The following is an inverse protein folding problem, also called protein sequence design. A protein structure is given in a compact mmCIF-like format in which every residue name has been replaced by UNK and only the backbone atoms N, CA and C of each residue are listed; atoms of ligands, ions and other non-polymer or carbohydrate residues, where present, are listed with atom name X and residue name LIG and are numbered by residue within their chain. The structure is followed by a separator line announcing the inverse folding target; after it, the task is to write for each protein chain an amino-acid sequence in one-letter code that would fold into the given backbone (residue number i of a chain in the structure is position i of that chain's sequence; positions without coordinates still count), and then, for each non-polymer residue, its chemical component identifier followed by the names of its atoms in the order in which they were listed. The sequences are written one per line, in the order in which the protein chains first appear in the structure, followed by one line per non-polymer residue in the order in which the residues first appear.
data_IF_185452699698
#
_entry.id   IF_185452699698
#
_cell.length_a   1.000
_cell.length_b   1.000
_cell.length_c   1.000
_cell.angle_alpha   90.00
_cell.angle_beta   90.00
_cell.angle_gamma   90.00
#
_symmetry.space_group_name_H-M   'P 1'
#
loop_
_entity.id
_entity.type
_entity.pdbx_description
1 polymer ?
#
# COMPACT_ATOMS: atom_id res chain seq x y z
N UNK A 1 11.73 -11.88 -55.31
CA UNK A 1 12.08 -12.09 -53.94
C UNK A 1 11.46 -10.85 -53.44
N UNK A 2 11.22 -11.48 -52.18
CA UNK A 2 10.30 -10.38 -51.30
C UNK A 2 11.19 -10.76 -49.90
N UNK A 3 11.32 -9.58 -48.99
CA UNK A 3 12.26 -9.65 -47.62
C UNK A 3 11.39 -10.29 -46.71
N UNK A 4 11.47 -10.97 -45.80
CA UNK A 4 11.43 -12.33 -44.87
C UNK A 4 10.61 -11.09 -43.64
N UNK A 5 9.52 -11.03 -43.44
CA UNK A 5 9.19 -10.74 -42.26
C UNK A 5 9.44 -11.38 -40.99
N UNK A 6 10.08 -11.45 -40.35
CA UNK A 6 10.65 -11.80 -39.17
C UNK A 6 9.51 -11.71 -38.32
N UNK A 7 9.03 -13.11 -37.66
CA UNK A 7 7.39 -13.11 -37.08
C UNK A 7 7.44 -13.30 -35.50
N UNK A 8 7.69 -12.03 -34.91
CA UNK A 8 8.12 -12.48 -33.36
C UNK A 8 7.02 -12.35 -32.94
N UNK A 9 5.95 -11.91 -33.42
CA UNK A 9 4.25 -11.94 -32.34
C UNK A 9 4.03 -13.14 -32.02
N UNK A 10 4.22 -13.87 -33.16
CA UNK A 10 3.74 -15.56 -32.84
C UNK A 10 4.66 -16.08 -31.62
N UNK A 11 5.92 -15.80 -31.63
CA UNK A 11 6.57 -16.36 -30.66
C UNK A 11 6.56 -15.87 -29.14
N UNK A 12 5.78 -14.38 -29.41
CA UNK A 12 5.72 -13.93 -28.06
C UNK A 12 4.14 -14.77 -27.36
N UNK A 13 3.12 -14.72 -28.40
CA UNK A 13 2.40 -15.70 -28.07
C UNK A 13 2.50 -17.31 -27.72
N UNK A 14 3.53 -17.67 -27.92
CA UNK A 14 3.95 -19.00 -27.50
C UNK A 14 4.62 -18.92 -26.08
N UNK A 15 5.22 -17.84 -25.97
CA UNK A 15 5.95 -17.79 -24.46
C UNK A 15 4.85 -17.16 -23.04
N UNK A 16 3.93 -16.68 -23.65
CA UNK A 16 3.13 -16.44 -22.75
C UNK A 16 1.85 -17.22 -22.50
N UNK A 17 2.19 -18.98 -22.99
CA UNK A 17 1.11 -20.15 -22.93
C UNK A 17 2.04 -20.99 -21.91
N UNK A 18 3.10 -20.53 -21.31
CA UNK A 18 3.95 -21.38 -20.61
C UNK A 18 4.12 -20.80 -19.01
N UNK A 19 3.64 -19.85 -18.52
CA UNK A 19 3.42 -19.45 -17.17
C UNK A 19 2.20 -20.27 -16.75
N UNK A 20 2.39 -21.46 -15.71
CA UNK A 20 1.34 -21.87 -15.09
C UNK A 20 0.32 -21.25 -14.35
N UNK A 21 -0.72 -20.90 -15.23
CA UNK A 21 -1.81 -19.93 -14.89
C UNK A 21 -1.94 -19.58 -13.57
N UNK A 22 -2.07 -18.52 -13.21
CA UNK A 22 -2.65 -18.39 -11.62
C UNK A 22 -4.13 -17.91 -11.91
N UNK A 23 -4.55 -19.49 -10.87
CA UNK A 23 -5.69 -20.24 -11.34
C UNK A 23 -6.69 -18.91 -10.36
N UNK A 24 -7.52 -17.60 -11.03
CA UNK A 24 -8.03 -16.96 -10.34
C UNK A 24 -9.25 -17.61 -9.45
N UNK A 25 -10.36 -18.48 -9.84
CA UNK A 25 -10.95 -19.24 -9.11
C UNK A 25 -10.32 -19.73 -7.61
N UNK A 26 -9.07 -19.83 -8.20
CA UNK A 26 -8.76 -20.26 -6.33
C UNK A 26 -8.00 -19.05 -5.82
N UNK A 27 -7.56 -18.32 -6.19
CA UNK A 27 -7.59 -16.86 -5.82
C UNK A 27 -8.82 -16.03 -5.08
N UNK A 28 -9.85 -16.33 -6.11
CA UNK A 28 -11.17 -15.55 -5.67
C UNK A 28 -11.62 -16.31 -3.92
N UNK A 29 -11.52 -17.74 -4.32
CA UNK A 29 -11.99 -18.72 -3.45
C UNK A 29 -11.24 -18.59 -2.03
N UNK A 30 -9.96 -18.28 -2.13
CA UNK A 30 -8.80 -17.80 -0.37
C UNK A 30 -9.16 -16.67 -0.20
N UNK A 31 -9.43 -15.75 -1.47
CA UNK A 31 -9.10 -14.34 -1.02
C UNK A 31 -10.90 -14.42 0.12
N UNK A 32 -11.64 -15.34 -0.27
CA UNK A 32 -13.05 -15.25 0.36
C UNK A 32 -12.63 -15.93 2.09
N UNK A 33 -12.36 -16.46 2.16
CA UNK A 33 -11.83 -17.59 3.16
C UNK A 33 -10.29 -16.61 4.10
N UNK A 34 -10.02 -16.23 3.71
CA UNK A 34 -9.50 -14.95 4.23
C UNK A 34 -9.97 -13.60 5.10
N UNK A 35 -10.87 -13.60 3.97
CA UNK A 35 -12.02 -12.22 4.49
C UNK A 35 -12.76 -12.87 5.64
N UNK A 36 -13.22 -13.84 5.26
CA UNK A 36 -14.42 -14.71 6.75
C UNK A 36 -13.31 -14.43 7.98
N UNK A 37 -11.80 -15.09 7.55
CA UNK A 37 -11.15 -15.35 8.77
C UNK A 37 -10.92 -13.72 9.69
N UNK A 38 -10.72 -12.76 8.73
CA UNK A 38 -10.96 -11.29 9.71
C UNK A 38 -12.19 -11.01 9.91
N UNK A 39 -13.49 -11.17 9.44
CA UNK A 39 -14.60 -11.24 10.17
C UNK A 39 -15.16 -12.18 11.31
N UNK A 40 -14.22 -12.86 11.23
CA UNK A 40 -14.37 -14.17 12.40
C UNK A 40 -13.63 -13.94 13.65
N UNK A 41 -12.87 -12.25 13.36
CA UNK A 41 -11.98 -11.73 15.03
C UNK A 41 -10.32 -13.23 14.65
N UNK A 42 -10.39 -13.13 13.83
CA UNK A 42 -9.00 -14.45 14.09
C UNK A 42 -7.83 -13.30 13.54
N UNK A 43 -6.51 -13.20 13.57
CA UNK A 43 -5.18 -12.67 13.38
C UNK A 43 -5.07 -13.00 12.02
N UNK A 44 -4.50 -12.23 10.92
CA UNK A 44 -4.31 -12.31 9.41
C UNK A 44 -2.56 -12.63 10.01
N UNK A 45 -2.37 -13.37 10.59
CA UNK A 45 -0.92 -13.98 10.18
C UNK A 45 -1.05 -15.36 10.79
N UNK A 46 -1.97 -15.92 10.78
CA UNK A 46 -1.85 -17.01 11.66
C UNK A 46 -3.26 -17.91 10.34
N UNK A 47 -2.60 -18.89 9.60
CA UNK A 47 -3.98 -19.45 8.47
C UNK A 47 -3.27 -21.28 9.00
N UNK A 48 -4.29 -21.73 8.53
CA UNK A 48 -4.33 -23.77 8.60
C UNK A 48 -3.25 -24.17 7.38
N UNK A 49 -2.37 -24.80 7.22
CA UNK A 49 -1.35 -25.11 6.63
C UNK A 49 -2.35 -26.10 5.28
N UNK A 50 -3.04 -26.50 5.84
CA UNK A 50 -3.65 -27.51 4.48
C UNK A 50 -5.25 -26.61 4.30
N UNK A 51 -5.22 -26.28 3.37
CA UNK A 51 -7.03 -25.54 2.46
C UNK A 51 -7.70 -26.64 1.99
N UNK A 52 -8.43 -27.17 2.26
CA UNK A 52 -9.53 -27.80 2.18
C UNK A 52 -10.19 -27.39 0.30
N UNK A 53 -10.23 -28.79 -0.28
CA UNK A 53 -10.31 -27.51 -2.63
C UNK A 53 -8.93 -27.48 -2.71
N UNK A 54 -7.79 -27.30 -2.31
CA UNK A 54 -6.98 -26.40 -2.87
C UNK A 54 -5.96 -27.96 -3.10
N UNK A 55 -5.36 -27.46 -4.31
CA UNK A 55 -4.35 -28.70 -4.36
C UNK A 55 -2.94 -28.18 -4.32
N UNK A 56 -2.36 -28.71 -3.74
CA UNK A 56 -0.74 -28.60 -3.12
C UNK A 56 -0.03 -27.46 -3.87
N UNK A 57 0.05 -28.22 -4.67
CA UNK A 57 0.69 -26.77 -6.17
C UNK A 57 -0.39 -25.43 -5.91
N UNK A 58 -0.71 -25.05 -5.23
CA UNK A 58 -1.46 -24.14 -5.04
C UNK A 58 -1.71 -23.31 -3.88
N UNK A 59 -1.36 -23.95 -2.83
CA UNK A 59 -1.31 -23.76 -1.20
C UNK A 59 -0.77 -22.62 -0.98
N UNK A 60 0.50 -22.21 -1.55
CA UNK A 60 1.19 -21.28 -1.68
C UNK A 60 0.52 -19.75 -1.83
N UNK A 61 -0.27 -19.74 -2.98
CA UNK A 61 -0.63 -19.21 -3.67
C UNK A 61 -2.03 -18.56 -2.89
N UNK A 62 -2.86 -19.42 -2.06
CA UNK A 62 -4.04 -19.52 -1.39
C UNK A 62 -3.83 -19.08 -0.32
N UNK A 63 -2.79 -19.37 0.38
CA UNK A 63 -2.56 -18.54 1.50
C UNK A 63 -1.56 -17.26 1.73
N UNK A 64 -1.22 -16.62 0.83
CA UNK A 64 -0.89 -15.26 0.45
C UNK A 64 -2.00 -14.30 0.06
N UNK A 65 -3.28 -15.23 -0.55
CA UNK A 65 -4.21 -14.89 -0.92
C UNK A 65 -5.11 -14.79 0.10
N UNK A 66 -5.22 -15.38 0.79
CA UNK A 66 -5.72 -14.99 2.10
C UNK A 66 -5.22 -14.34 3.41
N UNK A 67 -3.86 -14.01 3.25
CA UNK A 67 -3.40 -12.84 4.02
C UNK A 67 -3.78 -11.82 3.38
N UNK A 68 -3.50 -11.23 2.54
CA UNK A 68 -3.82 -10.21 1.79
C UNK A 68 -4.77 -9.61 1.82
N UNK A 69 -6.33 -10.40 1.64
CA UNK A 69 -7.88 -10.41 1.93
C UNK A 69 -8.15 -10.05 3.00
N UNK A 70 -7.39 -10.77 4.32
CA UNK A 70 -7.62 -10.36 6.06
C UNK A 70 -6.73 -9.87 6.34
N UNK A 71 -5.99 -9.07 6.10
CA UNK A 71 -5.39 -7.88 6.31
C UNK A 71 -6.45 -6.78 5.48
N UNK A 72 -6.32 -6.67 4.27
CA UNK A 72 -7.25 -5.97 3.83
C UNK A 72 -8.53 -5.40 4.34
N UNK A 73 -9.28 -6.39 4.75
CA UNK A 73 -10.64 -6.88 5.47
C UNK A 73 -10.36 -6.10 7.16
N UNK A 74 -9.49 -6.41 7.46
CA UNK A 74 -9.21 -5.75 8.64
C UNK A 74 -9.25 -4.37 8.96
N UNK A 75 -8.25 -3.31 7.55
CA UNK A 75 -8.04 -2.29 7.59
C UNK A 75 -9.49 -1.81 6.76
N UNK A 76 -10.02 -2.23 6.05
CA UNK A 76 -11.21 -1.92 5.78
C UNK A 76 -12.52 -1.62 7.12
N UNK A 77 -12.68 -2.39 7.96
CA UNK A 77 -13.11 -2.60 8.82
C UNK A 77 -12.74 -1.21 9.77
N UNK A 78 -11.67 -1.26 9.97
CA UNK A 78 -10.58 0.02 11.11
C UNK A 78 -11.28 1.37 10.51
N UNK A 79 -10.71 1.21 9.20
CA UNK A 79 -11.35 2.78 8.18
C UNK A 79 -12.65 2.99 8.61
N UNK A 80 -13.99 1.87 8.19
CA UNK A 80 -14.95 2.05 8.42
C UNK A 80 -15.63 2.52 9.61
N UNK A 81 -14.73 2.40 10.74
CA UNK A 81 -14.75 2.66 11.98
C UNK A 81 -14.55 4.22 12.33
N UNK A 82 -13.64 4.36 11.45
CA UNK A 82 -12.79 5.85 11.06
C UNK A 82 -13.97 6.83 10.81
N UNK A 83 -14.25 6.49 9.55
CA UNK A 83 -14.93 7.56 8.77
C UNK A 83 -17.00 7.53 9.51
N UNK A 84 -17.21 7.00 10.72
CA UNK A 84 -18.18 6.77 11.58
C UNK A 84 -17.75 8.01 12.77
N UNK A 85 -16.52 7.88 13.06
CA UNK A 85 -16.07 8.92 13.89
C UNK A 85 -15.78 10.48 13.30
N UNK A 86 -15.31 10.19 12.11
CA UNK A 86 -15.50 11.90 11.19
C UNK A 86 -16.65 12.44 11.49
N UNK A 87 -17.69 11.70 10.90
CA UNK A 87 -18.92 12.13 10.56
C UNK A 87 -19.44 12.63 11.58
N UNK A 88 -19.93 11.48 12.53
CA UNK A 88 -20.10 11.60 14.32
C UNK A 88 -19.62 13.32 15.42
N UNK A 89 -18.27 13.87 14.22
CA UNK A 89 -17.90 15.05 15.11
C UNK A 89 -16.54 14.27 16.02
N UNK A 90 -16.27 13.46 16.23
CA UNK A 90 -15.25 13.10 17.58
C UNK A 90 -13.60 13.02 16.78
N UNK A 91 -12.97 13.47 17.86
CA UNK A 91 -11.45 13.56 17.76
C UNK A 91 -10.80 12.35 17.02
N UNK A 92 -9.95 12.54 16.01
CA UNK A 92 -9.38 11.54 15.53
C UNK A 92 -8.09 11.50 16.02
N UNK A 93 -7.79 12.32 16.80
CA UNK A 93 -6.20 12.17 17.39
C UNK A 93 -5.73 11.11 18.86
N UNK A 94 -6.96 10.36 18.64
CA UNK A 94 -7.14 8.95 19.86
C UNK A 94 -6.91 8.10 18.97
N UNK A 95 -6.88 7.84 17.76
CA UNK A 95 -6.83 6.43 16.69
C UNK A 95 -5.58 6.84 15.81
N UNK A 96 -5.08 5.19 15.64
CA UNK A 96 -3.84 4.94 14.90
C UNK A 96 -4.13 4.56 13.33
N UNK A 97 -3.01 4.28 12.36
CA UNK A 97 -3.34 3.51 11.60
C UNK A 97 -4.82 3.91 10.09
N UNK A 98 -5.12 2.60 9.66
CA UNK A 98 -6.73 3.16 8.80
C UNK A 98 -7.58 3.76 9.61
N UNK A 99 -7.50 3.91 11.11
CA UNK A 99 -8.76 4.15 11.48
C UNK A 99 -8.52 5.85 11.53
N UNK A 100 -7.88 5.98 11.98
CA UNK A 100 -7.18 7.54 12.25
C UNK A 100 -7.24 8.19 10.40
N UNK A 101 -6.56 7.50 9.56
CA UNK A 101 -6.70 7.99 7.81
C UNK A 101 -7.76 8.57 7.80
N UNK A 102 -8.72 7.52 7.91
CA UNK A 102 -9.88 7.16 6.77
C UNK A 102 -10.75 8.34 8.05
N UNK A 103 -10.98 8.66 9.35
CA UNK A 103 -11.13 9.78 9.88
C UNK A 103 -10.82 10.60 9.72
N UNK A 104 -10.03 11.22 9.41
CA UNK A 104 -9.61 12.59 9.01
C UNK A 104 -9.53 13.25 7.74
N UNK A 105 -9.72 12.20 6.86
CA UNK A 105 -10.03 12.57 5.59
C UNK A 105 -11.79 12.74 5.41
N UNK A 106 -12.48 11.90 6.02
CA UNK A 106 -14.05 11.86 6.61
C UNK A 106 -14.25 13.50 7.02
N UNK A 107 -13.61 13.76 8.42
CA UNK A 107 -13.60 15.25 8.47
C UNK A 107 -13.75 16.30 7.43
N UNK A 108 -12.18 16.16 6.84
CA UNK A 108 -12.30 17.06 5.22
C UNK A 108 -13.06 16.79 4.72
N UNK A 109 -13.91 15.56 4.53
CA UNK A 109 -14.87 15.06 3.03
C UNK A 109 -15.86 16.45 3.63
N UNK A 110 -16.64 15.64 4.87
CA UNK A 110 -17.49 16.25 5.56
C UNK A 110 -17.81 17.91 5.53
N UNK A 111 -16.39 18.75 5.95
CA UNK A 111 -16.31 20.50 6.22
C UNK A 111 -16.75 20.69 4.37
N UNK A 112 -15.92 20.22 3.67
CA UNK A 112 -15.64 20.44 2.24
C UNK A 112 -17.00 20.45 1.18
N UNK A 113 -18.10 19.34 1.91
CA UNK A 113 -19.42 19.67 1.20
C UNK A 113 -20.10 20.51 0.87
N UNK A 114 -19.89 21.57 1.79
CA UNK A 114 -20.24 23.04 1.81
C UNK A 114 -19.46 23.94 0.50
N UNK A 115 -18.71 23.65 0.01
CA UNK A 115 -17.74 24.60 -0.53
C UNK A 115 -17.78 23.51 -2.18
N UNK A 116 -17.86 22.19 -2.27
CA UNK A 116 -17.54 21.41 -3.18
C UNK A 116 -18.73 20.16 -3.28
N UNK A 117 -19.74 20.41 -3.74
CA UNK A 117 -20.63 19.83 -3.95
C UNK A 117 -21.14 18.75 -4.47
N UNK A 118 -19.93 18.67 -5.53
CA UNK A 118 -20.12 17.40 -6.36
C UNK A 118 -19.27 16.22 -5.37
N UNK A 119 -18.23 16.64 -4.33
CA UNK A 119 -17.78 15.79 -3.66
C UNK A 119 -16.37 15.37 -4.82
N UNK A 120 -16.06 15.95 -5.59
CA UNK A 120 -14.55 15.68 -6.15
C UNK A 120 -13.40 15.48 -5.91
N UNK A 121 -12.92 14.29 -5.51
CA UNK A 121 -11.61 14.38 -5.11
C UNK A 121 -10.50 14.70 -5.89
N UNK A 122 -9.99 16.28 -5.74
CA UNK A 122 -8.95 16.89 -6.65
C UNK A 122 -7.84 16.58 -6.17
N UNK A 123 -7.53 16.14 -5.03
CA UNK A 123 -6.67 16.13 -4.20
C UNK A 123 -6.05 14.17 -3.79
N UNK A 124 -6.55 13.11 -4.29
CA UNK A 124 -6.54 11.88 -4.26
C UNK A 124 -6.32 11.32 -2.85
N UNK A 125 -7.22 12.28 -1.80
CA UNK A 125 -7.48 11.88 -0.33
C UNK A 125 -8.13 10.73 -0.24
N UNK A 126 -9.06 10.27 -1.07
CA UNK A 126 -9.38 8.98 -1.25
C UNK A 126 -11.23 8.60 -0.99
N UNK A 127 -11.21 7.23 -0.74
CA UNK A 127 -12.58 7.11 -0.53
C UNK A 127 -13.49 7.53 0.20
N UNK A 128 -12.69 7.74 1.79
CA UNK A 128 -13.33 7.74 2.98
C UNK A 128 -13.78 9.33 2.90
N UNK A 129 -12.94 10.67 1.83
CA UNK A 129 -13.35 11.91 1.66
C UNK A 129 -14.94 11.94 0.87
N UNK A 130 -14.45 11.10 -0.41
CA UNK A 130 -15.86 11.18 -0.95
C UNK A 130 -17.32 11.07 -0.32
N UNK A 131 -16.83 9.55 0.72
CA UNK A 131 -18.24 8.83 0.99
C UNK A 131 -18.81 10.28 2.06
N UNK A 132 -17.96 10.59 3.34
CA UNK A 132 -18.40 11.40 4.01
C UNK A 132 -18.97 12.94 3.45
N UNK A 133 -18.29 13.43 2.19
CA UNK A 133 -18.96 14.84 1.72
C UNK A 133 -20.42 14.35 1.45
N UNK A 134 -20.63 13.48 0.63
CA UNK A 134 -21.61 12.75 -0.08
C UNK A 134 -22.58 12.54 1.31
N UNK A 135 -22.22 11.99 2.61
CA UNK A 135 -22.97 11.84 3.78
C UNK A 135 -23.47 12.72 4.38
N UNK A 136 -22.77 14.04 3.97
CA UNK A 136 -22.59 15.76 4.83
C UNK A 136 -23.99 16.29 3.52
N UNK A 137 -23.59 16.24 2.54
CA UNK A 137 -24.55 16.64 1.57
C UNK A 137 -26.42 15.95 1.88
N UNK A 138 -26.58 15.03 2.00
CA UNK A 138 -27.50 14.16 2.24
C UNK A 138 -28.23 14.17 3.31
N UNK A 139 -27.36 14.98 4.77
CA UNK A 139 -27.79 15.14 6.06
C UNK A 139 -28.26 17.21 6.36
N UNK A 140 -27.61 17.43 4.95
CA UNK A 140 -28.13 18.75 4.76
C UNK A 140 -29.72 19.42 4.11
N UNK A 141 -30.14 18.39 3.66
CA UNK A 141 -31.33 18.53 2.44
C UNK A 141 -32.39 18.34 3.44
N UNK A 142 -32.54 17.55 4.62
CA UNK A 142 -33.48 17.20 5.48
C UNK A 142 -34.08 18.48 6.27
N UNK A 143 -32.96 19.20 6.42
CA UNK A 143 -33.39 20.48 7.22
C UNK A 143 -34.88 21.65 6.51
N UNK A 144 -34.77 21.14 5.16
CA UNK A 144 -35.59 22.71 4.48
C UNK A 144 -36.87 22.83 4.39
N UNK A 145 -37.47 21.49 4.68
CA UNK A 145 -38.76 21.17 4.59
C UNK A 145 -39.58 20.92 5.77
N UNK A 146 -39.58 21.87 6.93
CA UNK A 146 -40.51 22.48 7.48
C UNK A 146 -40.49 23.82 7.62
N UNK A 147 -41.75 24.60 7.34
CA UNK A 147 -42.24 25.59 8.36
C UNK A 147 -42.42 27.06 6.85
N UNK A 148 -43.74 27.19 6.28
CA UNK A 148 -44.94 27.98 6.12
C UNK A 148 -45.92 28.18 6.58
N UNK A 149 -46.16 29.11 7.58
CA UNK A 149 -47.29 29.14 7.60
C UNK A 149 -47.12 30.99 8.68
N UNK A 150 -47.73 31.50 8.07
CA UNK A 150 -47.76 33.18 8.88
C UNK A 150 -48.37 33.25 10.25
N UNK A 151 -48.36 34.42 11.04
CA UNK A 151 -49.61 35.46 11.56
C UNK A 151 -48.05 36.75 12.73
N UNK A 152 -48.38 37.74 11.82
CA UNK A 152 -48.53 39.10 12.49
C UNK A 152 -47.89 39.39 13.60
N UNK A 153 -47.49 40.80 13.66
CA UNK A 153 -46.92 42.12 14.07
C UNK A 153 -47.83 41.95 15.78
N UNK A 154 -47.02 43.49 16.76
CA UNK A 154 -45.95 44.25 16.15
C UNK A 154 -45.13 44.84 17.74
N UNK A 155 -43.98 45.66 17.50
CA UNK A 155 -42.83 46.59 17.52
C UNK A 155 -42.45 46.09 19.38
N UNK A 156 -41.47 46.71 19.73
CA UNK A 156 -40.73 47.84 19.39
C UNK A 156 -39.13 47.76 20.64
N UNK A 157 -38.14 48.49 20.57
CA UNK A 157 -37.87 49.63 20.21
C UNK A 157 -36.11 49.39 19.55
N UNK A 158 -35.51 50.94 19.51
CA UNK A 158 -34.07 50.82 19.15
C UNK A 158 -33.56 51.94 20.26
N UNK A 159 -32.28 51.64 20.14
CA UNK A 159 -30.65 52.46 20.77
C UNK A 159 -29.56 51.60 21.01
N UNK A 160 -28.41 51.03 20.80
CA UNK A 160 -27.49 52.55 20.11
C UNK A 160 -26.50 52.68 21.96
N UNK A 161 -24.97 52.10 20.94
CA UNK A 161 -23.79 52.98 21.74
C UNK A 161 -23.75 52.45 23.28
N UNK A 162 -22.12 51.73 23.58
CA UNK A 162 -21.02 52.15 23.24
C UNK A 162 -20.00 51.56 24.49
N UNK A 163 -19.30 51.44 23.51
CA UNK A 163 -16.79 51.31 23.96
C UNK A 163 -16.63 50.78 25.23
N UNK A 164 -15.91 49.73 25.34
CA UNK A 164 -14.37 49.87 26.41
C UNK A 164 -14.70 48.91 27.69
N UNK A 165 -13.47 48.54 27.98
CA UNK A 165 -12.05 48.24 27.70
C UNK A 165 -11.36 47.09 28.08
N UNK A 166 -9.90 47.21 28.10
CA UNK A 166 -9.21 45.65 27.69
C UNK A 166 -8.80 45.67 29.35
N UNK A 167 -8.37 44.36 29.80
CA UNK A 167 -7.00 43.74 30.49
C UNK A 167 -6.41 43.04 29.87
N UNK A 168 -5.64 42.60 30.53
CA UNK A 168 -3.59 42.02 29.80
C UNK A 168 -3.33 40.97 30.38
N UNK A 169 -3.06 40.12 30.12
CA UNK A 169 -1.76 38.81 30.40
C UNK A 169 -0.84 38.57 28.92
N UNK A 170 0.14 38.67 29.17
CA UNK A 170 1.66 38.26 27.68
C UNK A 170 1.32 36.86 28.39
N UNK A 171 2.96 36.13 27.39
CA UNK A 171 3.24 36.63 26.02
C UNK A 171 2.55 35.26 25.08
N UNK A 172 2.83 35.54 23.32
CA UNK A 172 3.29 34.36 22.90
C UNK A 172 4.01 35.02 21.85
N UNK A 173 5.30 33.99 21.56
CA UNK A 173 6.26 34.52 20.86
C UNK A 173 5.98 33.66 19.29
N UNK A 174 5.80 34.45 18.56
CA UNK A 174 5.54 34.01 16.96
C UNK A 174 6.94 33.02 16.30
N UNK A 175 7.17 32.22 16.16
CA UNK A 175 7.84 31.25 15.50
C UNK A 175 8.39 31.92 13.94
N UNK A 176 9.35 32.00 14.04
CA UNK A 176 10.21 32.38 12.43
C UNK A 176 9.32 31.34 11.77
N UNK A 177 8.42 32.17 10.47
CA UNK A 177 8.16 30.90 9.23
C UNK A 177 8.72 30.21 9.17
N UNK A 178 7.90 28.83 9.25
CA UNK A 178 8.73 27.08 9.17
C UNK A 178 9.60 27.54 7.71
N UNK A 179 10.80 27.24 7.44
CA UNK A 179 11.41 26.66 5.84
C UNK A 179 10.42 25.60 5.78
N UNK A 180 9.86 26.24 4.76
CA UNK A 180 8.99 24.98 3.73
C UNK A 180 9.68 23.34 3.68
N UNK A 181 10.91 23.87 3.47
CA UNK A 181 11.65 22.76 2.96
C UNK A 181 11.82 21.64 3.85
N UNK A 182 11.33 21.83 5.89
CA UNK A 182 11.55 21.22 6.30
C UNK A 182 10.73 20.12 6.06
N UNK A 183 9.42 20.47 5.85
CA UNK A 183 8.18 19.13 5.69
C UNK A 183 8.89 17.91 4.58
N UNK A 184 9.17 16.95 4.64
CA UNK A 184 9.57 15.89 4.08
C UNK A 184 8.66 15.98 2.55
N UNK A 185 8.73 15.63 1.61
CA UNK A 185 7.93 15.32 0.40
C UNK A 185 7.32 16.16 -0.44
N UNK A 186 7.79 17.36 -0.09
CA UNK A 186 7.14 18.63 -1.16
C UNK A 186 8.43 18.52 -2.48
N UNK A 187 9.05 17.83 -2.53
CA UNK A 187 10.06 17.80 -3.33
C UNK A 187 10.60 16.92 -3.73
N UNK A 188 10.41 16.02 -5.22
CA UNK A 188 10.55 14.77 -5.83
C UNK A 188 12.36 14.65 -5.30
N UNK A 189 13.54 15.29 -4.92
CA UNK A 189 14.93 15.23 -5.06
C UNK A 189 15.34 16.26 -3.75
N UNK A 190 15.25 17.79 -4.56
CA UNK A 190 15.75 18.54 -3.95
C UNK A 190 14.91 19.78 -3.65
N UNK A 191 15.07 20.12 -2.35
CA UNK A 191 14.28 21.26 -2.40
C UNK A 191 15.08 22.66 -1.88
N UNK A 192 14.81 23.52 -2.75
CA UNK A 192 15.60 25.11 -2.38
C UNK A 192 14.36 26.08 -1.16
N UNK A 193 14.86 26.55 -0.58
CA UNK A 193 14.29 27.45 0.17
C UNK A 193 14.31 29.02 -0.78
N UNK A 194 13.41 29.75 -0.84
CA UNK A 194 13.00 31.19 -1.39
C UNK A 194 12.41 31.95 -0.60
N UNK A 195 12.86 32.11 0.73
CA UNK A 195 11.61 32.97 1.98
C UNK A 195 10.88 32.18 1.94
N UNK A 196 9.35 32.87 2.24
CA UNK A 196 8.06 32.17 2.57
C UNK A 196 8.17 31.30 1.26
N UNK A 197 8.66 30.43 0.61
CA UNK A 197 8.82 30.03 -0.69
C UNK A 197 9.59 29.06 -0.94
N UNK A 198 9.12 28.10 -1.87
CA UNK A 198 10.40 26.98 -1.83
C UNK A 198 9.96 26.69 -3.83
N UNK A 199 11.91 26.24 -4.32
CA UNK A 199 12.05 25.68 -5.59
C UNK A 199 12.58 24.33 -5.71
N UNK A 200 11.33 23.62 -5.79
CA UNK A 200 12.19 22.05 -6.11
C UNK A 200 13.48 22.45 -7.52
N UNK A 201 14.32 21.26 -6.82
CA UNK A 201 15.52 21.15 -8.11
C UNK A 201 15.76 18.97 -8.19
N UNK A 202 16.78 19.17 -9.37
CA UNK A 202 16.96 17.77 -9.70
C UNK A 202 18.56 17.84 -9.91
N UNK A 203 19.08 16.36 -9.10
CA UNK A 203 20.19 15.65 -9.06
C UNK A 203 20.33 15.30 -10.43
N UNK A 204 21.92 15.52 -10.74
CA UNK A 204 22.42 15.56 -12.15
C UNK A 204 22.23 14.33 -12.55
N UNK A 205 21.82 15.13 -14.26
CA UNK A 205 21.14 13.58 -15.22
C UNK A 205 19.53 13.67 -14.86
N UNK A 206 18.78 14.64 -14.26
CA UNK A 206 17.27 14.40 -14.29
C UNK A 206 16.88 16.42 -14.23
N UNK A 207 16.07 16.35 -14.85
CA UNK A 207 15.10 17.64 -15.68
C UNK A 207 14.26 17.65 -14.75
N UNK A 208 13.73 18.85 -14.51
CA UNK A 208 12.34 19.00 -13.59
C UNK A 208 11.18 18.90 -14.19
N UNK A 209 10.19 18.17 -14.25
CA UNK A 209 9.09 18.20 -15.15
C UNK A 209 8.02 19.42 -14.51
N UNK A 210 6.85 19.30 -15.16
CA UNK A 210 6.30 20.22 -15.86
C UNK A 210 5.34 20.59 -14.52
N UNK A 211 5.36 19.95 -13.32
CA UNK A 211 4.36 19.89 -12.09
C UNK A 211 5.27 20.62 -11.43
N UNK A 212 6.97 20.93 -11.33
CA UNK A 212 7.67 21.40 -10.89
C UNK A 212 8.18 21.43 -9.43
N UNK A 213 7.55 20.16 -9.39
CA UNK A 213 8.11 18.75 -8.08
C UNK A 213 8.28 17.43 -8.40
N UNK A 214 8.55 16.90 -9.54
CA UNK A 214 9.23 16.03 -10.08
C UNK A 214 9.74 15.77 -10.45
N UNK A 215 10.95 15.09 -10.77
CA UNK A 215 12.47 14.78 -11.74
C UNK A 215 12.17 13.48 -12.69
N UNK A 216 12.29 13.86 -13.77
CA UNK A 216 12.50 12.57 -14.92
C UNK A 216 14.30 12.79 -15.33
N UNK A 217 14.42 11.54 -15.59
CA UNK A 217 15.80 11.24 -16.14
C UNK A 217 16.00 12.06 -17.39
N UNK A 218 17.30 12.82 -17.81
CA UNK A 218 17.94 13.10 -18.94
C UNK A 218 17.39 12.72 -20.19
N UNK A 219 16.88 12.42 -21.08
CA UNK A 219 16.78 11.74 -22.21
C UNK A 219 18.23 11.85 -22.93
N UNK A 220 18.93 12.78 -22.88
CA UNK A 220 20.52 12.93 -23.35
C UNK A 220 21.47 12.15 -22.98
N UNK A 221 21.78 11.36 -21.85
CA UNK A 221 22.20 10.82 -21.04
C UNK A 221 21.57 9.26 -21.21
N UNK A 222 22.08 8.74 -22.13
CA UNK A 222 21.88 7.42 -22.39
C UNK A 222 22.31 6.47 -21.72
N UNK A 223 22.12 6.68 -20.15
CA UNK A 223 22.85 5.94 -19.18
C UNK A 223 21.85 6.70 -17.94
N UNK A 224 20.94 6.37 -17.56
CA UNK A 224 19.85 7.07 -16.45
C UNK A 224 20.32 5.92 -15.22
N UNK A 225 21.11 6.04 -14.67
CA UNK A 225 21.34 5.28 -13.49
C UNK A 225 19.63 5.30 -12.92
N UNK A 226 19.34 3.78 -12.61
CA UNK A 226 17.97 3.19 -11.95
C UNK A 226 17.93 3.70 -10.37
N UNK A 227 17.32 4.06 -9.82
CA UNK A 227 18.01 4.24 -8.11
C UNK A 227 18.32 3.24 -7.58
N UNK A 228 17.87 1.33 -8.43
CA UNK A 228 18.70 0.37 -8.18
C UNK A 228 20.52 0.32 -8.23
N UNK A 229 20.66 1.31 -9.54
CA UNK A 229 22.19 1.03 -10.14
C UNK A 229 22.86 2.34 -9.19
N UNK A 230 22.26 3.07 -8.50
CA UNK A 230 22.71 4.37 -7.17
C UNK A 230 23.09 3.59 -5.90
N UNK A 231 21.97 3.02 -5.79
CA UNK A 231 22.02 2.06 -4.48
C UNK A 231 20.56 1.43 -4.11
N UNK A 232 21.55 -0.18 -4.38
CA UNK A 232 20.50 -0.89 -4.36
C UNK A 232 19.95 -1.61 -2.95
N UNK A 233 19.06 -1.32 -2.37
CA UNK A 233 18.45 -1.82 -1.24
C UNK A 233 18.21 -3.12 -0.98
N UNK A 234 17.74 -4.02 -2.13
CA UNK A 234 16.98 -5.53 -2.35
C UNK A 234 18.68 -6.24 -1.98
N UNK A 235 18.34 -7.37 -1.26
CA UNK A 235 19.26 -8.52 -1.17
C UNK A 235 19.22 -9.14 -2.42
N UNK A 236 18.09 -9.43 -3.12
CA UNK A 236 18.05 -10.53 -4.23
C UNK A 236 17.86 -9.34 -5.93
N UNK A 237 16.48 -9.42 -6.21
CA UNK A 237 16.04 -8.29 -7.27
C UNK A 237 15.67 -6.85 -7.13
N UNK A 238 16.31 -6.17 -7.41
CA UNK A 238 15.67 -4.71 -6.99
C UNK A 238 15.16 -4.11 -8.68
N UNK A 239 13.94 -3.63 -8.39
CA UNK A 239 13.28 -2.83 -9.68
C UNK A 239 12.45 -1.53 -9.29
N UNK A 240 13.08 -0.77 -10.20
CA UNK A 240 12.83 0.59 -10.01
C UNK A 240 11.37 0.32 -11.07
N UNK A 241 10.17 1.32 -10.22
CA UNK A 241 9.15 1.67 -11.24
C UNK A 241 8.99 2.43 -11.69
N UNK A 242 10.20 4.04 -11.66
CA UNK A 242 9.63 5.09 -12.24
C UNK A 242 8.97 5.99 -10.62
N UNK A 243 8.08 5.22 -10.02
CA UNK A 243 7.28 6.01 -8.59
C UNK A 243 8.44 5.11 -7.11
N UNK A 244 8.48 3.97 -7.02
CA UNK A 244 9.71 3.59 -6.00
C UNK A 244 10.43 2.31 -6.11
N UNK A 245 11.83 2.59 -5.20
CA UNK A 245 12.07 0.60 -5.55
C UNK A 245 11.21 -0.10 -5.04
N UNK A 246 11.45 -1.39 -5.74
CA UNK A 246 10.24 -2.30 -5.72
C UNK A 246 11.79 -3.88 -5.37
N UNK A 247 11.85 -4.36 -3.91
CA UNK A 247 12.71 -5.48 -3.77
C UNK A 247 11.78 -7.04 -3.95
N UNK A 248 11.85 -7.83 -4.74
CA UNK A 248 11.73 -9.00 -5.45
C UNK A 248 12.60 -10.04 -5.11
N UNK A 249 12.49 -11.50 -4.09
CA UNK A 249 13.02 -12.40 -3.96
C UNK A 249 13.14 -13.85 -5.41
N UNK A 250 14.26 -14.41 -4.95
CA UNK A 250 14.32 -15.43 -5.94
C UNK A 250 13.17 -16.46 -5.88
N UNK A 251 12.95 -17.42 -6.79
CA UNK A 251 12.14 -18.62 -6.80
C UNK A 251 13.22 -19.47 -5.03
N UNK A 252 12.30 -19.81 -4.29
CA UNK A 252 12.78 -20.86 -3.26
C UNK A 252 12.55 -19.45 -1.76
N UNK A 253 12.40 -18.30 -2.13
CA UNK A 253 12.55 -16.88 -1.48
C UNK A 253 11.11 -16.31 -1.13
N UNK A 254 11.00 -15.88 0.07
CA UNK A 254 10.04 -14.53 0.36
C UNK A 254 10.22 -13.53 0.91
N UNK A 255 9.87 -12.38 0.78
CA UNK A 255 10.10 -10.98 1.32
C UNK A 255 9.75 -10.90 2.25
N UNK A 256 10.61 -10.36 3.27
CA UNK A 256 10.96 -10.53 4.29
C UNK A 256 9.88 -8.84 4.93
N UNK A 257 9.60 -8.70 6.60
CA UNK A 257 8.99 -7.85 6.66
C UNK A 257 9.52 -6.34 6.72
N UNK A 258 10.63 -6.17 6.35
CA UNK A 258 11.40 -5.24 6.33
C UNK A 258 11.32 -4.62 4.74
N UNK A 259 10.70 -5.35 4.05
CA UNK A 259 10.84 -5.28 1.97
C UNK A 259 11.94 -5.44 1.38
N UNK A 260 12.78 -5.50 2.19
CA UNK A 260 14.25 -5.57 1.48
C UNK A 260 14.86 -6.69 1.62
N UNK A 261 15.03 -7.46 2.55
CA UNK A 261 15.37 -8.97 2.50
C UNK A 261 14.83 -9.85 2.18
N UNK A 262 15.44 -10.89 1.95
CA UNK A 262 14.93 -12.63 1.30
C UNK A 262 14.96 -13.47 2.61
N UNK A 263 13.72 -14.02 2.95
CA UNK A 263 13.69 -15.01 3.69
C UNK A 263 13.59 -16.15 2.67
N UNK A 264 14.00 -17.21 3.50
CA UNK A 264 14.52 -18.39 2.55
C UNK A 264 12.97 -19.28 2.57
N UNK A 265 11.80 -19.96 1.79
CA UNK A 265 10.59 -20.54 2.17
C UNK A 265 10.63 -22.21 2.69
N UNK A 266 10.89 -22.66 3.79
CA UNK A 266 10.70 -24.01 4.65
C UNK A 266 9.78 -24.86 4.06
N UNK A 267 10.28 -25.04 3.09
CA UNK A 267 9.05 -26.12 2.41
C UNK A 267 8.68 -27.72 2.81
N UNK A 268 9.86 -27.55 4.15
CA UNK A 268 9.41 -29.19 4.63
C UNK A 268 8.58 -28.67 5.88
N UNK A 269 8.74 -27.29 6.41
CA UNK A 269 7.94 -27.12 8.22
C UNK A 269 6.89 -26.84 7.35
N UNK A 270 6.34 -26.69 6.02
CA UNK A 270 5.29 -25.70 5.26
C UNK A 270 4.46 -26.69 4.76
N UNK A 271 5.15 -27.76 4.29
CA UNK A 271 4.66 -29.12 4.00
C UNK A 271 4.46 -28.95 2.03
N UNK A 272 5.00 -27.94 1.88
CA UNK A 272 5.19 -27.54 -0.01
C UNK A 272 6.29 -28.96 -0.32
N UNK A 273 6.84 -29.49 0.08
CA UNK A 273 7.78 -30.34 -0.69
C UNK A 273 6.87 -31.90 -1.46
N UNK A 274 7.79 -32.29 -2.42
CA UNK A 274 6.88 -33.00 -3.48
C UNK A 274 7.30 -34.76 -2.62
N UNK A 275 8.30 -35.03 -1.79
CA UNK A 275 8.99 -36.17 -1.33
C UNK A 275 7.79 -37.20 -1.36
N UNK A 276 8.72 -38.63 -1.36
CA UNK A 276 7.69 -39.30 -1.00
C UNK A 276 7.78 -40.06 0.22
N UNK A 277 6.25 -41.26 0.25
CA UNK A 277 6.20 -41.29 1.92
C UNK A 277 6.84 -41.95 2.77
N UNK A 278 8.01 -42.62 2.00
CA UNK A 278 9.81 -43.29 2.68
C UNK A 278 10.66 -42.49 2.68
N UNK A 279 10.56 -40.71 2.13
CA UNK A 279 11.69 -39.99 2.35
C UNK A 279 11.50 -38.99 3.26
N UNK A 280 12.81 -38.57 3.57
CA UNK A 280 13.01 -37.46 4.86
C UNK A 280 13.03 -35.78 3.84
N UNK A 281 12.65 -35.44 4.03
CA UNK A 281 12.47 -34.11 3.56
C UNK A 281 13.28 -32.94 4.37
N UNK A 282 14.58 -32.46 3.48
CA UNK A 282 15.34 -32.04 4.42
C UNK A 282 15.59 -30.42 3.59
N UNK A 283 15.17 -29.21 4.19
CA UNK A 283 15.85 -27.93 3.62
C UNK A 283 17.08 -27.24 3.45
N UNK A 284 16.99 -26.81 2.21
CA UNK A 284 18.54 -25.99 2.11
C UNK A 284 18.18 -24.56 1.28
N UNK A 285 18.92 -23.48 1.07
CA UNK A 285 18.34 -22.10 1.28
C UNK A 285 18.10 -21.90 -0.49
N UNK A 286 16.93 -22.03 -0.79
CA UNK A 286 16.19 -21.60 -1.49
C UNK A 286 15.44 -22.89 -2.35
N UNK A 287 15.64 -24.11 -1.38
CA UNK A 287 15.21 -25.23 -2.24
C UNK A 287 14.79 -26.44 -0.98
N UNK A 288 14.18 -27.57 -1.80
CA UNK A 288 14.24 -28.62 -0.24
C UNK A 288 14.89 -29.82 -1.39
N UNK A 289 15.42 -30.84 -0.70
CA UNK A 289 15.23 -32.05 -1.75
C UNK A 289 14.91 -33.40 -0.58
N UNK A 290 14.79 -34.69 -0.81
CA UNK A 290 13.79 -35.69 -0.43
C UNK A 290 15.37 -36.61 -0.07
N UNK A 291 15.64 -36.87 0.75
CA UNK A 291 16.69 -37.78 1.02
C UNK A 291 16.08 -39.33 1.71
N UNK A 292 16.29 -40.51 1.31
CA UNK A 292 16.35 -42.03 1.50
C UNK A 292 17.26 -42.19 2.27
N UNK A 293 16.63 -42.59 3.79
CA UNK A 293 17.09 -42.73 4.71
C UNK A 293 18.06 -44.29 4.41
N UNK A 294 17.62 -45.09 3.69
CA UNK A 294 18.26 -46.25 3.10
C UNK A 294 19.37 -46.42 2.36
N UNK A 295 19.75 -45.26 1.55
CA UNK A 295 21.32 -44.74 1.11
C UNK A 295 22.43 -43.64 2.23
N UNK A 296 22.51 -43.98 3.18
CA UNK A 296 23.58 -43.34 3.98
C UNK A 296 24.81 -43.38 3.43
N UNK A 297 25.67 -43.23 2.92
CA UNK A 297 27.09 -43.68 2.42
C UNK A 297 27.84 -44.39 3.04
N UNK A 298 28.15 -45.65 2.38
CA UNK A 298 28.95 -46.13 2.54
C UNK A 298 30.58 -45.56 2.56
N UNK A 299 31.10 -45.97 3.07
CA UNK A 299 32.58 -44.91 2.85
C UNK A 299 33.13 -46.11 1.67
N UNK A 300 33.59 -45.22 0.52
CA UNK A 300 34.38 -45.47 -0.60
C UNK A 300 35.36 -45.60 -0.37
N UNK A 301 35.73 -47.06 0.01
CA UNK A 301 37.20 -47.70 0.56
C UNK A 301 38.15 -47.54 -1.06
N UNK A 302 38.87 -46.31 -1.15
CA UNK A 302 39.83 -46.48 -2.38
C UNK A 302 40.52 -47.41 -2.18
N UNK A 303 41.02 -48.50 -2.86
CA UNK A 303 41.49 -49.56 -3.03
C UNK A 303 42.96 -49.51 -2.86
N UNK A 304 43.60 -50.23 -1.80
CA UNK A 304 45.02 -50.18 -1.80
C UNK A 304 45.02 -51.13 -2.40
N UNK A 305 45.49 -51.87 -3.45
CA UNK A 305 46.09 -52.01 -4.20
C UNK A 305 46.69 -51.58 -6.12
N UNK A 306 47.66 -50.87 -5.17
CA UNK A 306 48.97 -50.50 -6.40
C UNK A 306 50.03 -51.66 -6.19
N UNK A 307 50.09 -52.67 -7.25
CA UNK A 307 50.81 -54.19 -7.38
C UNK A 307 51.68 -53.88 -8.23
#
# INVERSE_FOLDING_TARGET
MLPRKCNCILLLLFLVQQVPGINIETVKYCCNLGTNHSIAGNQCNNFPTSIKGVNKTDAVRCLHSMEICCQTRERNMQCEAGEILGLSGQDCNSTIGAKKDCCETCVLGKDSSTLNPSCEDYLNLGSSFIKCCQAALTSSTTTTTARSTTSEKPKSTASTSTSESADKTTPDYLPPMENLCEVEGICGQICIPMGDSYKCDCNKGFSLMDDKVSCKPDQKNKKAASRCDLNNPCEHKCVDTGVAVKCLCREGYELDIDKTSCKDIDECTLGFHECNENEICVNEDGTYYCEDPSFTDSPIDYDKNVQ
#
